data_IF_766160508112
#
_entry.id   IF_766160508112
#
_cell.length_a   1.000
_cell.length_b   1.000
_cell.length_c   1.000
_cell.angle_alpha   90.00
_cell.angle_beta   90.00
_cell.angle_gamma   90.00
#
_symmetry.space_group_name_H-M   'P 1'
#
loop_
_entity.id
_entity.type
_entity.pdbx_description
1 polymer ?
#
# COMPACT_ATOMS: atom_id res chain seq x y z
N UNK A 1 19.10 5.11 -5.07
CA UNK A 1 19.93 5.74 -3.78
C UNK A 1 19.92 4.77 -3.14
N UNK A 2 20.68 4.04 -1.83
CA UNK A 2 20.02 3.28 -0.72
C UNK A 2 19.46 3.72 0.11
N UNK A 3 18.18 2.52 0.80
CA UNK A 3 17.74 2.93 1.59
C UNK A 3 18.20 3.73 2.54
N UNK A 4 19.31 3.26 3.37
CA UNK A 4 19.46 3.99 4.99
C UNK A 4 20.11 5.35 4.49
N UNK A 5 20.90 5.72 3.34
CA UNK A 5 20.84 7.31 2.86
C UNK A 5 20.09 8.21 2.54
N UNK A 6 18.62 7.68 2.27
CA UNK A 6 17.89 8.14 1.85
C UNK A 6 16.96 8.53 3.80
N UNK A 7 16.97 7.43 4.01
CA UNK A 7 15.99 7.27 5.83
C UNK A 7 16.72 8.50 6.46
N UNK A 8 18.68 8.43 6.52
CA UNK A 8 19.06 9.65 6.95
C UNK A 8 19.25 10.80 6.53
N UNK A 9 18.50 11.52 5.28
CA UNK A 9 18.29 12.62 4.86
C UNK A 9 16.88 13.16 5.28
N UNK A 10 16.26 12.02 5.40
CA UNK A 10 14.50 12.05 5.55
C UNK A 10 14.70 12.62 7.29
N UNK A 11 15.48 12.40 8.55
CA UNK A 11 15.45 12.59 9.69
C UNK A 11 16.06 13.52 9.53
N UNK A 12 17.16 14.34 9.09
CA UNK A 12 17.68 15.29 8.61
C UNK A 12 16.48 16.10 8.56
N UNK A 13 15.91 16.02 7.60
CA UNK A 13 14.85 17.06 7.22
C UNK A 13 13.69 17.07 8.33
N UNK A 14 14.06 16.34 8.92
CA UNK A 14 12.47 16.60 10.16
C UNK A 14 11.24 15.81 9.70
N UNK A 15 11.28 14.74 8.47
CA UNK A 15 10.49 13.86 8.10
C UNK A 15 10.03 12.35 8.45
N UNK A 16 11.12 12.10 9.23
CA UNK A 16 11.08 10.67 9.86
C UNK A 16 11.40 10.65 11.27
N UNK A 17 11.14 10.22 12.24
CA UNK A 17 11.71 10.29 13.68
C UNK A 17 13.09 9.66 13.43
N UNK A 18 13.51 9.74 14.74
CA UNK A 18 14.68 8.78 15.34
C UNK A 18 14.35 7.46 15.52
N UNK A 19 13.21 7.04 16.39
CA UNK A 19 12.71 5.57 15.65
C UNK A 19 11.93 5.68 14.34
N UNK A 20 12.06 5.36 13.25
CA UNK A 20 11.74 5.10 12.04
C UNK A 20 10.23 4.14 11.89
N UNK A 21 10.70 3.12 12.95
CA UNK A 21 10.21 1.58 12.72
C UNK A 21 8.25 2.14 12.22
N UNK A 22 7.89 2.74 12.72
CA UNK A 22 6.26 3.26 12.91
C UNK A 22 5.89 3.65 11.74
N UNK A 23 6.84 4.37 10.73
CA UNK A 23 6.59 4.94 9.23
C UNK A 23 6.99 3.95 8.70
N UNK A 24 8.19 2.92 8.93
CA UNK A 24 8.82 2.03 7.31
C UNK A 24 8.24 0.96 7.20
N UNK A 25 7.78 0.50 8.58
CA UNK A 25 6.51 -0.56 8.89
C UNK A 25 5.35 -0.45 8.33
N UNK A 26 5.17 0.65 8.16
CA UNK A 26 3.84 0.46 7.75
C UNK A 26 2.46 1.04 8.38
N UNK A 27 3.01 0.85 10.23
CA UNK A 27 1.91 1.39 11.09
C UNK A 27 0.89 2.48 10.86
N UNK A 28 1.48 3.54 10.69
CA UNK A 28 0.85 4.61 11.07
C UNK A 28 0.01 4.50 9.56
N UNK A 29 0.40 4.58 8.71
CA UNK A 29 -0.34 3.96 7.09
C UNK A 29 -1.71 2.86 7.81
N UNK A 30 -1.16 2.19 7.84
CA UNK A 30 -2.54 1.10 8.80
C UNK A 30 -3.84 1.78 10.05
N UNK A 31 -3.01 2.81 11.17
CA UNK A 31 -3.83 3.34 11.53
C UNK A 31 -4.55 4.50 10.75
N UNK A 32 -4.11 5.32 9.84
CA UNK A 32 -4.66 6.47 8.89
C UNK A 32 -5.80 5.58 8.61
N UNK A 33 -5.69 4.31 7.55
CA UNK A 33 -6.35 3.58 6.99
C UNK A 33 -7.35 3.10 7.54
N UNK A 34 -7.24 2.23 8.96
CA UNK A 34 -8.36 1.62 9.49
C UNK A 34 -9.39 2.96 9.60
N UNK A 35 -8.99 4.07 9.82
CA UNK A 35 -9.57 5.02 10.01
C UNK A 35 -10.77 5.75 9.16
N UNK A 36 -9.92 5.91 7.78
CA UNK A 36 -10.82 6.22 6.44
C UNK A 36 -11.66 4.57 5.92
N UNK A 37 -11.39 3.72 6.23
CA UNK A 37 -12.06 2.17 6.38
C UNK A 37 -13.46 2.36 7.03
N UNK A 38 -13.31 2.50 8.21
CA UNK A 38 -14.60 3.34 9.39
C UNK A 38 -15.26 4.64 8.64
N UNK A 39 -15.27 5.19 8.44
CA UNK A 39 -15.72 6.37 7.65
C UNK A 39 -16.14 5.67 6.57
N UNK A 40 -15.64 5.20 5.34
CA UNK A 40 -16.26 5.18 4.14
C UNK A 40 -16.81 3.99 4.12
N UNK A 41 -16.81 2.70 4.97
CA UNK A 41 -17.94 1.81 5.05
C UNK A 41 -18.98 1.84 6.19
N UNK A 42 -18.58 2.74 7.25
CA UNK A 42 -19.53 2.33 8.49
C UNK A 42 -19.22 1.21 9.53
N UNK A 43 -18.17 0.62 9.87
CA UNK A 43 -17.84 -0.43 10.44
C UNK A 43 -16.93 -0.09 11.49
N UNK A 44 -16.63 -0.97 13.04
CA UNK A 44 -15.93 -0.58 14.03
C UNK A 44 -14.02 -0.17 13.42
N UNK A 45 -13.25 0.31 14.15
CA UNK A 45 -12.13 0.50 13.87
C UNK A 45 -11.72 -1.00 14.31
N UNK A 46 -10.70 -1.27 13.09
CA UNK A 46 -9.98 -2.89 12.95
C UNK A 46 -9.00 -3.41 12.84
N UNK A 47 -7.91 -1.84 13.68
CA UNK A 47 -6.52 -2.41 13.19
C UNK A 47 -6.11 -3.49 12.90
N UNK A 48 -6.24 -4.36 14.30
CA UNK A 48 -5.65 -5.76 14.22
C UNK A 48 -5.52 -6.85 13.17
N UNK A 49 -7.08 -6.62 12.29
CA UNK A 49 -7.44 -7.31 10.86
C UNK A 49 -6.75 -6.46 9.77
N UNK A 50 -6.23 -5.29 9.73
CA UNK A 50 -5.48 -4.69 8.67
C UNK A 50 -3.82 -5.31 8.59
N UNK A 51 -4.12 -6.35 7.41
CA UNK A 51 -2.38 -6.63 6.53
C UNK A 51 -1.55 -5.53 6.49
N UNK A 52 -0.68 -5.64 7.31
CA UNK A 52 0.92 -4.60 7.10
C UNK A 52 2.20 -5.02 6.94
N UNK A 53 2.68 -4.17 5.65
CA UNK A 53 3.81 -4.78 5.00
C UNK A 53 4.76 -3.82 4.84
N UNK A 54 5.48 -3.36 5.88
CA UNK A 54 6.85 -2.68 5.63
C UNK A 54 7.80 -2.45 4.14
N UNK A 55 8.50 -1.32 3.94
CA UNK A 55 9.14 -0.63 2.80
C UNK A 55 10.72 -1.34 2.95
N UNK A 56 10.79 -1.88 4.28
CA UNK A 56 12.77 -2.16 4.96
C UNK A 56 13.03 -3.61 3.88
N UNK A 57 12.28 -4.61 2.91
CA UNK A 57 12.41 -5.43 2.14
C UNK A 57 12.67 -4.89 0.56
N UNK A 58 12.43 -3.97 0.43
CA UNK A 58 12.66 -3.39 -1.18
C UNK A 58 14.11 -2.82 -1.41
N UNK A 59 14.58 -3.27 -2.76
CA UNK A 59 15.67 -3.24 -2.67
C UNK A 59 15.94 -1.77 -3.96
N UNK A 60 16.61 -1.26 -3.82
CA UNK A 60 16.98 -0.25 -4.92
C UNK A 60 17.44 -1.11 -6.47
N UNK A 61 17.57 -2.04 -6.67
CA UNK A 61 17.25 -2.85 -7.74
C UNK A 61 15.65 -3.45 -7.89
N UNK A 62 14.65 -3.16 -6.89
CA UNK A 62 13.19 -3.79 -7.40
C UNK A 62 12.86 -2.49 -8.11
N UNK A 63 13.41 -1.40 -7.54
CA UNK A 63 12.84 0.28 -8.04
C UNK A 63 13.36 0.43 -9.45
N UNK A 64 14.43 0.07 -9.79
CA UNK A 64 14.87 0.27 -11.19
C UNK A 64 14.16 -0.84 -12.17
N UNK A 65 14.22 -1.99 -11.73
CA UNK A 65 12.95 -3.52 -12.35
C UNK A 65 11.65 -2.68 -13.24
N UNK A 66 11.08 -1.94 -11.51
CA UNK A 66 10.02 -1.65 -11.45
C UNK A 66 9.94 0.27 -12.79
N UNK A 67 10.63 0.55 -12.56
CA UNK A 67 11.01 1.88 -13.66
C UNK A 67 11.08 1.60 -15.33
N UNK A 68 11.75 0.27 -15.17
CA UNK A 68 11.67 -0.50 -16.62
C UNK A 68 10.61 -0.59 -17.04
N UNK A 69 10.00 -1.40 -16.27
CA UNK A 69 8.25 -2.04 -16.63
C UNK A 69 7.35 -1.41 -16.47
N UNK A 70 7.70 0.01 -16.32
CA UNK A 70 6.67 1.44 -16.86
C UNK A 70 5.55 1.56 -15.22
N UNK A 71 6.49 1.08 -14.13
CA UNK A 71 5.53 1.31 -12.74
C UNK A 71 6.58 2.08 -11.71
N UNK A 72 6.27 2.50 -11.28
CA UNK A 72 6.90 2.99 -9.60
C UNK A 72 6.05 2.27 -8.39
N UNK A 73 6.88 1.75 -7.25
CA UNK A 73 6.98 1.26 -6.55
C UNK A 73 6.36 2.08 -5.01
N UNK A 74 5.30 2.26 -4.58
CA UNK A 74 4.67 3.41 -3.88
C UNK A 74 3.95 2.22 -2.56
N UNK A 75 4.18 2.80 -1.04
CA UNK A 75 3.63 2.53 0.07
C UNK A 75 2.15 2.84 0.42
N UNK A 76 1.16 1.92 0.11
CA UNK A 76 -0.03 2.02 -0.37
C UNK A 76 -0.83 1.59 0.64
N UNK A 77 -1.60 2.20 1.33
CA UNK A 77 -2.93 1.60 2.30
C UNK A 77 -4.14 1.60 0.94
N UNK A 78 -4.29 0.05 1.23
CA UNK A 78 -6.09 0.15 0.15
C UNK A 78 -7.07 -0.81 1.25
N UNK A 79 -8.30 0.22 0.94
CA UNK A 79 -9.33 -0.40 1.76
C UNK A 79 -11.07 -0.50 0.65
N UNK A 80 -11.04 -1.36 0.69
CA UNK A 80 -11.53 -1.85 -0.62
C UNK A 80 -13.07 -2.62 -0.79
N UNK A 81 -13.91 -2.90 -0.37
CA UNK A 81 -15.46 -3.30 -0.69
C UNK A 81 -15.57 -4.21 -1.90
N UNK A 82 -15.61 -5.54 -1.55
CA UNK A 82 -15.60 -6.46 -2.29
C UNK A 82 -16.90 -7.45 -1.95
N UNK A 83 -17.34 -8.44 -2.87
CA UNK A 83 -18.55 -9.42 -2.36
C UNK A 83 -18.67 -9.90 -0.84
N UNK A 84 -17.45 -10.40 -0.56
CA UNK A 84 -17.36 -11.30 0.77
C UNK A 84 -17.15 -10.34 2.21
N UNK A 85 -16.80 -8.85 1.63
CA UNK A 85 -16.22 -8.43 3.37
C UNK A 85 -15.78 -7.03 2.63
N UNK A 86 -14.44 -6.76 3.21
CA UNK A 86 -14.01 -5.71 2.80
C UNK A 86 -11.86 -5.79 2.75
N UNK A 87 -11.34 -5.42 1.92
CA UNK A 87 -10.22 -6.13 1.37
C UNK A 87 -9.51 -4.25 2.51
N UNK A 88 -8.82 -4.95 3.67
CA UNK A 88 -8.18 -3.69 4.30
C UNK A 88 -6.17 -3.83 4.52
N UNK A 89 -5.27 -3.46 3.64
CA UNK A 89 -3.93 -3.64 3.83
C UNK A 89 -3.17 -2.17 3.59
N UNK A 90 -1.80 -2.61 3.90
CA UNK A 90 -0.70 -2.03 3.67
C UNK A 90 0.35 -2.46 3.26
N UNK A 91 0.99 -1.74 1.92
CA UNK A 91 2.03 -2.63 1.67
C UNK A 91 3.00 -1.82 0.24
N UNK A 92 4.27 -2.42 -0.17
CA UNK A 92 4.40 -1.45 -1.23
C UNK A 92 3.88 -2.19 -2.41
N UNK A 93 3.17 -1.49 -3.40
CA UNK A 93 2.63 -1.87 -4.53
C UNK A 93 3.31 -0.95 -6.10
N UNK A 94 3.32 -2.03 -7.59
CA UNK A 94 3.83 -1.48 -7.86
C UNK A 94 2.83 -1.02 -8.90
N UNK A 95 2.41 0.65 -8.99
CA UNK A 95 1.75 1.19 -9.35
C UNK A 95 2.33 2.01 -11.00
N UNK A 96 1.49 1.86 -12.07
CA UNK A 96 1.63 1.73 -13.63
C UNK A 96 1.73 3.57 -13.39
N UNK A 97 3.07 4.02 -14.01
CA UNK A 97 3.95 5.44 -14.18
C UNK A 97 2.66 6.21 -14.51
N UNK A 98 1.81 6.15 -15.28
CA UNK A 98 0.77 6.72 -15.64
C UNK A 98 -0.11 7.28 -15.14
N UNK A 99 -0.34 6.53 -13.37
CA UNK A 99 -1.52 6.72 -12.45
C UNK A 99 -1.01 8.27 -11.81
N UNK A 100 -2.15 9.04 -11.52
CA UNK A 100 -1.81 10.13 -10.53
C UNK A 100 -0.95 9.74 -9.32
N UNK A 101 -1.70 9.26 -8.98
CA UNK A 101 -0.72 8.35 -7.62
C UNK A 101 0.17 7.93 -7.33
N UNK A 102 0.65 7.35 -9.11
CA UNK A 102 2.41 6.73 -8.75
C UNK A 102 3.13 8.05 -8.87
N UNK A 103 2.61 9.50 -9.03
CA UNK A 103 3.28 10.81 -9.18
C UNK A 103 3.43 11.31 -7.95
N UNK A 104 3.09 11.09 -6.93
CA UNK A 104 3.25 11.22 -5.77
C UNK A 104 4.62 11.19 -4.77
N UNK A 105 5.42 12.42 -4.76
CA UNK A 105 6.89 12.33 -4.56
C UNK A 105 6.95 13.33 -3.16
N UNK A 106 8.50 13.38 -2.32
CA UNK A 106 8.92 13.81 -1.29
C UNK A 106 7.60 14.08 -0.12
N UNK A 107 7.28 15.04 0.15
CA UNK A 107 6.36 15.03 1.45
C UNK A 107 4.92 15.59 1.22
N UNK A 108 4.32 14.83 -0.34
CA UNK A 108 3.45 15.00 -0.62
C UNK A 108 2.71 13.81 -0.42
N UNK A 109 1.22 13.62 0.66
CA UNK A 109 0.46 12.95 0.65
C UNK A 109 -0.85 12.51 -0.77
N UNK A 110 -1.04 11.59 -0.48
CA UNK A 110 -2.41 11.21 -1.62
C UNK A 110 -3.68 10.74 -1.11
N UNK A 111 -5.05 10.78 -0.94
CA UNK A 111 -5.60 9.81 -0.80
C UNK A 111 -6.76 9.57 -2.28
N UNK A 112 -6.91 8.73 -2.66
CA UNK A 112 -7.73 8.69 -4.01
C UNK A 112 -8.97 7.59 -3.37
N UNK A 113 -9.85 8.56 -3.64
CA UNK A 113 -11.57 7.93 -2.92
C UNK A 113 -12.25 7.36 -4.70
N UNK A 114 -12.89 6.16 -4.72
CA UNK A 114 -13.39 5.83 -5.90
C UNK A 114 -15.34 5.75 -5.16
N UNK A 115 -15.26 6.39 -5.62
CA UNK A 115 -16.65 6.22 -5.24
C UNK A 115 -17.98 5.64 -6.73
N UNK A 116 -18.76 5.85 -6.47
CA UNK A 116 -20.23 4.82 -7.52
C UNK A 116 -20.59 5.85 -8.19
N UNK A 117 -21.11 7.27 -7.75
CA UNK A 117 -21.63 8.37 -8.22
C UNK A 117 -20.46 9.19 -8.57
N UNK A 118 -19.65 9.76 -7.97
CA UNK A 118 -18.82 10.84 -8.32
C UNK A 118 -17.79 10.15 -9.20
N UNK A 119 -17.39 9.11 -8.80
CA UNK A 119 -16.14 8.17 -9.64
C UNK A 119 -15.06 8.68 -8.84
N UNK A 120 -13.30 8.49 -9.03
CA UNK A 120 -12.46 8.85 -8.77
C UNK A 120 -12.38 10.35 -8.09
N UNK A 121 -11.72 10.94 -6.99
CA UNK A 121 -11.64 12.04 -6.74
C UNK A 121 -9.99 11.57 -5.97
N UNK A 122 -9.32 12.75 -5.60
CA UNK A 122 -7.84 12.37 -5.21
C UNK A 122 -7.85 13.60 -4.34
N UNK A 123 -7.55 13.81 -3.66
CA UNK A 123 -6.87 14.46 -2.17
C UNK A 123 -5.82 14.53 -2.63
N UNK A 124 -4.54 15.43 -2.77
CA UNK A 124 -3.31 15.94 -2.35
C UNK A 124 -2.39 16.75 -1.70
N UNK A 125 -1.60 16.57 -0.68
CA UNK A 125 -1.34 17.75 0.41
C UNK A 125 -0.25 17.31 0.65
N UNK A 126 0.68 18.37 1.47
CA UNK A 126 1.88 17.92 2.70
C UNK A 126 0.78 16.60 3.56
N UNK A 127 1.51 15.53 3.66
CA UNK A 127 1.21 14.96 4.71
C UNK A 127 2.23 15.27 6.00
N UNK A 128 3.61 15.69 6.10
CA UNK A 128 4.38 16.03 6.74
C UNK A 128 5.10 17.70 7.17
N UNK A 129 5.56 17.88 8.24
CA UNK A 129 5.76 19.30 8.72
C UNK A 129 5.23 20.15 9.76
N UNK A 130 5.78 21.23 10.33
CA UNK A 130 5.34 21.69 11.37
C UNK A 130 4.00 22.60 10.79
N UNK A 131 4.48 22.94 9.60
CA UNK A 131 2.69 23.96 9.62
C UNK A 131 1.80 22.98 8.90
N UNK A 132 1.64 21.89 7.66
CA UNK A 132 0.42 21.14 7.88
C UNK A 132 -0.05 20.76 9.39
N UNK A 133 1.14 20.00 9.97
CA UNK A 133 0.29 19.86 11.14
C UNK A 133 -0.41 20.61 11.85
N UNK A 134 0.16 21.37 12.83
CA UNK A 134 -0.52 22.72 12.94
C UNK A 134 -1.52 22.81 12.70
N UNK A 135 -1.63 23.10 11.20
CA UNK A 135 -2.72 23.70 10.77
C UNK A 135 -3.94 22.55 10.64
N UNK A 136 -3.64 21.11 10.58
CA UNK A 136 -4.63 20.15 11.16
C UNK A 136 -5.15 19.93 12.28
N UNK A 137 -4.16 20.28 13.80
CA UNK A 137 -4.51 20.12 15.22
C UNK A 137 -5.50 21.31 15.13
N UNK A 138 -5.07 22.35 14.54
CA UNK A 138 -6.20 23.89 14.91
C UNK A 138 -7.83 23.60 13.73
N UNK A 139 -7.52 22.54 12.58
CA UNK A 139 -9.15 22.69 12.35
C UNK A 139 -9.51 21.50 13.06
N UNK A 140 -9.28 20.62 13.87
CA UNK A 140 -9.83 19.51 14.59
C UNK A 140 -10.13 19.98 15.98
N UNK A 141 -9.19 21.04 16.74
CA UNK A 141 -9.72 22.16 18.05
C UNK A 141 -11.44 22.70 17.10
N UNK A 142 -11.30 23.30 15.88
CA UNK A 142 -12.07 24.34 15.41
C UNK A 142 -13.46 23.69 15.56
N UNK A 143 -13.64 22.22 15.00
CA UNK A 143 -14.47 21.60 14.45
C UNK A 143 -14.95 20.86 15.67
N UNK A 144 -14.48 20.61 17.04
CA UNK A 144 -14.65 19.72 17.99
C UNK A 144 -15.86 21.11 18.88
N UNK A 145 -15.12 22.11 18.85
CA UNK A 145 -15.57 23.96 19.29
C UNK A 145 -16.98 24.06 18.82
N UNK A 146 -16.92 23.99 17.18
CA UNK A 146 -18.02 24.06 16.63
C UNK A 146 -19.33 22.64 17.35
N UNK A 147 -18.89 21.51 17.50
CA UNK A 147 -19.76 20.51 17.87
C UNK A 147 -20.40 20.73 19.13
N UNK A 148 -19.52 21.14 20.33
CA UNK A 148 -19.61 21.50 21.35
C UNK A 148 -20.87 22.46 21.69
N UNK A 149 -21.08 23.59 20.40
CA UNK A 149 -22.45 24.25 20.44
C UNK A 149 -23.68 24.00 19.90
N UNK A 150 -23.60 22.94 19.22
CA UNK A 150 -24.25 22.28 18.52
C UNK A 150 -25.12 21.45 19.44
N UNK A 151 -26.53 21.31 18.93
CA UNK A 151 -27.26 20.00 19.95
C UNK A 151 -26.80 18.48 19.44
N UNK A 152 -26.52 17.72 20.84
CA UNK A 152 -26.56 16.56 20.70
C UNK A 152 -26.71 15.78 19.84
N UNK A 153 -28.44 15.72 19.45
CA UNK A 153 -29.01 14.96 18.72
C UNK A 153 -28.73 15.38 16.79
N UNK A 154 -28.19 16.78 16.58
CA UNK A 154 -27.34 16.88 15.28
C UNK A 154 -25.72 17.27 14.93
N UNK A 155 -25.15 16.73 15.88
CA UNK A 155 -23.60 16.34 15.84
C UNK A 155 -23.79 15.38 14.61
N UNK A 156 -22.49 15.53 13.91
CA UNK A 156 -22.22 14.66 12.79
C UNK A 156 -20.97 13.51 13.82
N UNK A 157 -21.48 12.15 13.15
CA UNK A 157 -20.23 11.88 14.23
C UNK A 157 -19.05 11.26 13.68
N UNK A 158 -18.29 11.12 14.93
CA UNK A 158 -16.71 11.27 14.42
C UNK A 158 -16.43 10.39 13.55
N UNK A 159 -16.88 9.11 13.61
CA UNK A 159 -16.68 8.43 12.22
C UNK A 159 -17.72 8.04 11.19
N UNK A 160 -18.82 9.01 11.16
CA UNK A 160 -19.68 9.80 10.19
C UNK A 160 -20.83 9.29 10.09
N UNK A 161 -20.65 7.93 11.25
CA UNK A 161 -22.05 7.20 11.35
C UNK A 161 -22.06 7.02 13.18
N UNK A 162 -23.94 7.13 13.17
CA UNK A 162 -23.79 6.55 14.93
C UNK A 162 -23.51 5.56 15.04
N UNK A 163 -23.06 6.08 16.47
CA UNK A 163 -22.34 4.27 16.67
C UNK A 163 -23.61 2.81 16.84
N UNK A 164 -24.70 2.87 16.73
CA UNK A 164 -25.59 1.75 16.35
C UNK A 164 -25.83 1.61 15.03
N UNK A 165 -25.53 2.38 14.28
CA UNK A 165 -25.33 2.36 12.79
C UNK A 165 -24.34 1.47 11.92
N UNK A 166 -23.27 1.52 12.84
CA UNK A 166 -22.02 0.83 12.73
C UNK A 166 -22.38 -0.98 12.29
N UNK A 167 -21.63 -1.45 11.34
CA UNK A 167 -21.81 -2.85 11.14
C UNK A 167 -20.70 -3.26 11.17
N UNK A 168 -20.76 -4.79 11.70
CA UNK A 168 -20.15 -5.73 11.90
C UNK A 168 -19.27 -6.21 10.48
N UNK A 169 -18.52 -5.62 9.81
CA UNK A 169 -18.32 -5.96 8.46
C UNK A 169 -16.92 -6.87 8.44
N UNK A 170 -17.06 -8.17 7.98
CA UNK A 170 -15.92 -8.98 7.90
C UNK A 170 -14.74 -7.85 7.14
N UNK A 171 -13.36 -7.82 7.61
CA UNK A 171 -12.04 -7.66 7.03
C UNK A 171 -11.73 -9.00 6.52
N UNK A 172 -11.29 -9.33 5.29
CA UNK A 172 -10.65 -10.50 4.80
C UNK A 172 -9.58 -11.02 4.94
N UNK A 173 -8.82 -11.90 5.59
CA UNK A 173 -7.94 -12.14 5.81
C UNK A 173 -7.13 -11.98 4.59
N UNK A 174 -5.59 -11.85 4.95
CA UNK A 174 -4.61 -11.40 3.45
C UNK A 174 -4.69 -12.72 2.51
N UNK A 175 -4.82 -13.66 2.79
CA UNK A 175 -5.18 -15.19 2.20
C UNK A 175 -6.40 -15.39 0.91
N UNK A 176 -7.20 -14.40 1.14
CA UNK A 176 -8.31 -14.28 0.23
C UNK A 176 -8.18 -13.15 -0.41
N UNK A 177 -7.04 -12.14 -0.27
CA UNK A 177 -6.92 -11.42 -1.24
C UNK A 177 -6.93 -11.59 -2.79
N UNK A 178 -7.33 -11.04 -3.80
CA UNK A 178 -6.57 -10.83 -5.00
C UNK A 178 -5.89 -9.76 -5.37
N UNK A 179 -4.47 -10.28 -5.97
CA UNK A 179 -3.70 -8.88 -6.53
C UNK A 179 -2.79 -9.82 -7.64
N UNK A 180 -2.23 -8.80 -8.26
CA UNK A 180 -0.86 -8.77 -9.00
C UNK A 180 0.13 -8.67 -8.61
N UNK A 181 1.22 -9.73 -8.79
CA UNK A 181 2.30 -10.17 -8.24
C UNK A 181 3.72 -9.75 -8.72
N UNK A 182 4.53 -9.28 -7.92
CA UNK A 182 5.71 -9.13 -8.62
C UNK A 182 6.93 -9.84 -7.55
N UNK A 183 7.52 -10.53 -8.34
CA UNK A 183 8.45 -11.90 -7.88
C UNK A 183 9.87 -11.60 -8.88
N UNK A 184 10.87 -11.35 -7.74
CA UNK A 184 12.50 -11.35 -7.79
C UNK A 184 12.92 -12.52 -7.54
N UNK A 185 13.16 -13.51 -8.02
CA UNK A 185 13.95 -14.76 -8.15
C UNK A 185 15.29 -14.46 -8.26
N UNK A 186 16.37 -15.28 -7.82
CA UNK A 186 17.95 -15.36 -8.23
C UNK A 186 17.81 -16.83 -8.79
N UNK A 187 17.76 -17.22 -10.31
CA UNK A 187 18.00 -18.08 -10.85
C UNK A 187 19.47 -18.34 -11.08
N UNK A 188 19.99 -19.69 -11.45
CA UNK A 188 21.43 -20.01 -11.70
C UNK A 188 21.17 -20.10 -13.15
N UNK A 189 22.27 -19.30 -14.11
CA UNK A 189 22.33 -19.08 -15.70
C UNK A 189 22.63 -20.27 -16.57
N UNK A 190 21.48 -21.01 -16.21
CA UNK A 190 20.88 -22.34 -17.15
C UNK A 190 19.97 -22.59 -17.89
N UNK A 191 20.25 -23.11 -19.12
CA UNK A 191 19.05 -23.31 -19.77
C UNK A 191 18.07 -24.69 -19.01
N UNK A 192 16.46 -23.97 -19.22
CA UNK A 192 15.63 -25.00 -18.69
C UNK A 192 15.16 -24.20 -17.10
N UNK A 193 15.94 -23.46 -16.45
CA UNK A 193 15.55 -22.78 -15.54
C UNK A 193 14.02 -22.00 -15.55
N UNK A 194 14.33 -21.17 -16.28
CA UNK A 194 13.16 -20.16 -16.52
C UNK A 194 11.51 -21.15 -16.97
N UNK A 195 11.59 -21.88 -17.63
CA UNK A 195 10.57 -22.74 -18.26
C UNK A 195 10.47 -23.64 -16.92
N UNK A 196 11.00 -24.20 -15.77
CA UNK A 196 10.52 -24.72 -14.60
C UNK A 196 9.98 -24.14 -13.51
N UNK A 197 10.32 -22.42 -13.67
CA UNK A 197 9.70 -21.46 -12.80
C UNK A 197 8.14 -21.03 -13.81
N UNK A 198 8.26 -20.71 -15.08
CA UNK A 198 6.71 -20.63 -15.45
C UNK A 198 5.55 -21.87 -15.46
N UNK A 199 6.37 -23.20 -15.73
CA UNK A 199 5.81 -24.67 -15.10
C UNK A 199 5.01 -24.57 -13.74
N UNK A 200 5.68 -24.55 -12.93
CA UNK A 200 5.34 -24.17 -11.23
C UNK A 200 3.91 -23.32 -11.24
N UNK A 201 4.32 -22.19 -11.74
CA UNK A 201 3.58 -20.89 -12.21
C UNK A 201 2.24 -21.27 -12.51
N UNK A 202 2.37 -22.07 -14.16
CA UNK A 202 1.72 -22.32 -15.12
C UNK A 202 0.15 -23.58 -14.02
N UNK A 203 1.22 -24.54 -13.21
CA UNK A 203 0.42 -25.60 -12.92
C UNK A 203 -0.38 -25.14 -11.24
N UNK A 204 -0.23 -23.83 -11.02
CA UNK A 204 -0.73 -23.00 -10.17
C UNK A 204 -2.38 -22.35 -10.37
N UNK A 205 -1.92 -22.14 -11.48
CA UNK A 205 -2.87 -21.57 -12.79
C UNK A 205 -2.72 -20.10 -12.17
N UNK A 206 -1.22 -19.69 -12.07
CA UNK A 206 -1.12 -18.28 -12.30
C UNK A 206 -0.37 -17.95 -13.46
N UNK A 207 -0.91 -16.73 -13.99
CA UNK A 207 -0.73 -16.26 -15.80
C UNK A 207 0.09 -15.05 -15.39
N UNK A 208 1.35 -15.13 -16.10
CA UNK A 208 2.32 -13.99 -15.78
C UNK A 208 2.07 -12.98 -16.94
N UNK A 209 2.05 -12.07 -16.53
CA UNK A 209 2.09 -10.53 -17.33
C UNK A 209 3.17 -10.24 -18.34
N UNK A 210 4.53 -10.27 -17.43
CA UNK A 210 5.68 -9.98 -17.99
C UNK A 210 6.74 -11.19 -17.15
N UNK A 211 7.90 -11.13 -17.86
CA UNK A 211 9.30 -11.56 -17.69
C UNK A 211 10.19 -10.57 -17.69
N UNK A 212 11.43 -10.15 -17.15
CA UNK A 212 12.40 -9.31 -17.33
C UNK A 212 13.91 -10.34 -17.00
N UNK A 213 14.68 -10.42 -17.61
CA UNK A 213 15.55 -11.49 -17.06
C UNK A 213 16.72 -10.42 -17.81
N UNK A 214 17.66 -10.08 -17.26
CA UNK A 214 19.03 -9.18 -17.64
C UNK A 214 20.33 -10.25 -17.68
N UNK A 215 21.09 -10.03 -18.18
CA UNK A 215 22.27 -10.21 -18.60
C UNK A 215 23.25 -10.31 -17.03
N UNK A 216 24.06 -11.24 -16.71
CA UNK A 216 24.64 -10.76 -15.43
C UNK A 216 25.58 -9.81 -15.66
N UNK A 217 25.68 -8.96 -14.10
CA UNK A 217 26.99 -7.92 -14.06
C UNK A 217 28.34 -8.56 -13.76
N UNK A 218 28.95 -9.29 -14.32
CA UNK A 218 30.58 -9.59 -14.47
C UNK A 218 30.05 -11.62 -14.39
N UNK A 219 30.93 -12.39 -13.29
CA UNK A 219 30.91 -14.08 -13.11
C UNK A 219 29.88 -14.36 -12.59
N UNK A 220 28.81 -13.53 -12.31
CA UNK A 220 27.84 -14.10 -11.44
C UNK A 220 26.99 -15.35 -11.50
N UNK A 221 27.51 -15.95 -10.34
CA UNK A 221 26.43 -18.02 -11.00
C UNK A 221 25.19 -17.34 -10.97
N UNK A 222 24.18 -16.48 -10.21
CA UNK A 222 23.02 -16.18 -10.58
C UNK A 222 22.41 -15.23 -11.14
N UNK A 223 21.39 -14.85 -11.51
CA UNK A 223 20.83 -13.99 -12.28
C UNK A 223 19.13 -13.66 -12.18
N UNK A 224 19.22 -12.25 -11.68
CA UNK A 224 17.78 -11.95 -11.11
C UNK A 224 16.96 -11.89 -12.17
N UNK A 225 15.80 -12.69 -11.78
CA UNK A 225 14.62 -13.13 -12.81
C UNK A 225 13.44 -12.27 -12.35
N UNK A 226 12.66 -11.37 -13.03
CA UNK A 226 11.76 -10.67 -12.42
C UNK A 226 10.27 -11.76 -13.12
N UNK A 227 9.38 -11.57 -12.09
CA UNK A 227 8.02 -11.81 -12.72
C UNK A 227 6.68 -11.06 -12.70
N UNK A 228 6.08 -10.63 -13.44
CA UNK A 228 4.97 -10.28 -13.27
C UNK A 228 4.18 -10.64 -13.52
N UNK A 229 2.85 -10.71 -12.82
CA UNK A 229 1.35 -12.03 -12.86
C UNK A 229 0.11 -11.30 -12.88
N UNK A 230 -0.64 -11.84 -13.68
CA UNK A 230 -1.96 -11.34 -13.02
C UNK A 230 -2.49 -11.89 -12.20
N UNK A 231 -3.94 -11.03 -11.64
CA UNK A 231 -4.58 -11.33 -10.27
C UNK A 231 -4.44 -12.64 -10.12
N UNK A 232 -4.44 -12.84 -9.05
CA UNK A 232 -4.09 -14.26 -8.39
C UNK A 232 -4.68 -14.19 -6.58
N UNK A 233 -4.98 -15.76 -6.29
CA UNK A 233 -5.64 -15.10 -4.53
C UNK A 233 -4.13 -15.58 -3.87
N UNK A 234 -3.80 -14.89 -3.05
CA UNK A 234 -2.30 -14.82 -2.28
C UNK A 234 -2.61 -15.85 -1.53
N UNK A 235 -3.46 -16.83 -1.32
CA UNK A 235 -3.34 -18.58 -0.79
C UNK A 235 -2.50 -19.14 -2.12
N UNK A 236 -2.98 -18.73 -3.14
CA UNK A 236 -2.54 -19.74 -4.46
C UNK A 236 -1.22 -18.99 -4.85
N UNK A 237 -0.82 -18.13 -4.20
CA UNK A 237 0.17 -17.88 -4.43
C UNK A 237 1.76 -17.84 -3.84
N UNK A 238 1.26 -18.14 -2.32
CA UNK A 238 2.10 -19.05 -1.36
C UNK A 238 1.94 -20.50 -1.44
N UNK A 239 1.18 -20.99 -1.95
CA UNK A 239 1.29 -22.23 -2.54
C UNK A 239 2.43 -22.61 -3.19
N UNK A 240 2.42 -21.76 -4.48
CA UNK A 240 3.54 -21.76 -5.46
C UNK A 240 5.13 -21.46 -5.14
N UNK A 241 5.29 -20.71 -4.18
CA UNK A 241 7.05 -20.51 -3.85
C UNK A 241 6.91 -21.28 -2.90
#
# INVERSE_FOLDING_TARGET
RDFKDVLKEAQSLGYAEADPTFDIEGIDAAHKLTILGSIAFGMPLQFDKTYTEGITKIEQQDVLYAEELGYRIKHVGISRKVKNGIEQRVHPTLIPERRLIANVDGVMNAVLVKSDAVGPTLYYGAGAGSEPTASAVVADIVDVVRALTTDPENRVPHLAFQPDALSDINILPIEEIETAYYLRMYAIDKPGVVADVTKILGDSDISIEAILQKEPAGNASCIPVIFLTQCVREKTMNGAI
#
